data_IF_704417321945
#
_entry.id   IF_704417321945
#
_cell.length_a   1.000
_cell.length_b   1.000
_cell.length_c   1.000
_cell.angle_alpha   90.00
_cell.angle_beta   90.00
_cell.angle_gamma   90.00
#
_symmetry.space_group_name_H-M   'P 1'
#
loop_
_entity.id
_entity.type
_entity.pdbx_description
1 polymer ?
#
# COMPACT_ATOMS: atom_id res chain seq x y z
N UNK A 1 -3.65 21.89 18.04
CA UNK A 1 -2.01 22.11 17.32
C UNK A 1 -2.57 21.91 16.11
N UNK A 2 -1.78 22.63 14.96
CA UNK A 2 -2.58 22.69 13.44
C UNK A 2 -1.43 22.07 12.33
N UNK A 3 -1.94 21.08 11.68
CA UNK A 3 -1.57 20.46 10.76
C UNK A 3 -1.62 21.30 9.04
N UNK A 4 -0.68 21.38 9.04
CA UNK A 4 -0.94 21.75 6.93
C UNK A 4 -0.12 20.57 6.10
N UNK A 5 -0.36 20.55 5.19
CA UNK A 5 -0.03 19.58 4.30
C UNK A 5 1.02 19.84 3.59
N UNK A 6 2.04 19.46 3.71
CA UNK A 6 3.56 19.80 3.51
C UNK A 6 3.53 19.40 1.77
N UNK A 7 3.29 17.75 1.67
CA UNK A 7 3.06 16.68 0.12
C UNK A 7 2.72 15.83 0.26
N UNK A 8 2.22 15.11 -0.74
CA UNK A 8 1.62 13.49 -0.72
C UNK A 8 2.57 12.99 -1.87
N UNK A 9 2.88 11.81 -0.97
CA UNK A 9 4.01 10.70 -1.53
C UNK A 9 3.14 9.59 -2.37
N UNK A 10 3.05 9.12 -3.57
CA UNK A 10 2.89 8.58 -4.60
C UNK A 10 3.82 7.42 -4.93
N UNK A 11 3.67 6.39 -4.26
CA UNK A 11 5.12 5.16 -4.38
C UNK A 11 4.38 4.18 -5.18
N UNK A 12 5.31 3.22 -5.58
CA UNK A 12 5.35 2.39 -6.38
C UNK A 12 6.15 1.33 -6.16
N UNK A 13 6.16 0.45 -5.42
CA UNK A 13 7.26 -0.99 -5.20
C UNK A 13 7.51 -1.21 -6.85
N UNK A 14 9.17 -1.67 -6.76
CA UNK A 14 9.76 -2.27 -7.97
C UNK A 14 9.84 -3.64 -7.62
N UNK A 15 10.92 -4.10 -6.91
CA UNK A 15 11.51 -5.17 -6.72
C UNK A 15 11.42 -5.35 -4.96
N UNK A 16 11.07 -6.77 -4.45
CA UNK A 16 10.95 -6.89 -3.38
C UNK A 16 11.11 -8.61 -2.84
N UNK A 17 11.70 -9.17 -1.78
CA UNK A 17 11.72 -10.12 -1.35
C UNK A 17 11.12 -10.34 0.16
N UNK A 18 10.58 -11.23 0.59
CA UNK A 18 9.52 -11.80 1.53
C UNK A 18 9.97 -13.02 2.22
N UNK A 19 9.97 -12.96 3.73
CA UNK A 19 10.41 -14.52 4.02
C UNK A 19 9.25 -14.26 5.60
N UNK A 20 8.98 -15.74 5.77
CA UNK A 20 8.15 -16.04 6.51
C UNK A 20 9.21 -17.24 7.35
N UNK A 21 10.01 -16.25 8.49
CA UNK A 21 10.86 -17.48 8.85
C UNK A 21 10.32 -18.10 10.41
N UNK A 22 9.01 -17.88 10.74
CA UNK A 22 8.38 -18.61 11.62
C UNK A 22 6.58 -18.77 11.30
N UNK A 23 6.97 -19.15 9.60
CA UNK A 23 5.30 -19.41 9.05
C UNK A 23 4.46 -18.35 8.90
N UNK A 24 3.51 -18.49 8.52
CA UNK A 24 2.63 -17.29 7.62
C UNK A 24 1.73 -16.03 8.62
N UNK A 25 2.33 -15.86 9.98
CA UNK A 25 2.04 -14.98 10.82
C UNK A 25 2.47 -13.82 10.71
N UNK A 26 4.41 -13.99 10.53
CA UNK A 26 5.37 -13.16 10.78
C UNK A 26 6.12 -13.19 9.67
N UNK A 27 6.14 -11.95 9.55
CA UNK A 27 7.24 -11.66 7.96
C UNK A 27 8.03 -11.04 8.48
N UNK A 28 9.26 -10.85 7.53
CA UNK A 28 10.71 -9.60 6.94
C UNK A 28 10.33 -9.73 5.79
N UNK A 29 10.70 -8.56 5.63
CA UNK A 29 11.12 -8.40 4.25
C UNK A 29 11.72 -7.16 3.56
N UNK A 30 12.49 -7.36 2.39
CA UNK A 30 13.10 -5.63 1.59
C UNK A 30 12.62 -5.71 0.35
N UNK A 31 12.28 -4.07 0.02
CA UNK A 31 11.75 -3.90 -0.98
C UNK A 31 12.19 -2.84 -1.28
N UNK A 32 12.40 -2.10 -2.91
CA UNK A 32 13.06 -0.60 -3.14
C UNK A 32 11.86 -0.34 -4.28
N UNK A 33 11.58 1.05 -4.39
CA UNK A 33 10.66 1.54 -5.28
C UNK A 33 11.35 2.90 -5.47
N UNK A 34 10.03 2.93 -6.11
CA UNK A 34 10.10 4.73 -6.81
C UNK A 34 8.97 5.53 -6.33
N UNK A 35 9.02 6.65 -6.64
CA UNK A 35 7.63 7.25 -6.49
C UNK A 35 7.63 9.20 -7.04
N UNK A 36 6.43 10.01 -6.58
CA UNK A 36 6.40 11.20 -7.01
C UNK A 36 6.18 11.56 -5.97
N UNK A 37 6.62 12.94 -5.75
CA UNK A 37 6.56 14.10 -4.77
C UNK A 37 5.64 15.11 -5.51
N UNK A 38 4.21 15.32 -4.48
CA UNK A 38 3.27 16.74 -4.96
C UNK A 38 3.08 17.75 -3.92
N UNK A 39 3.47 18.51 -3.64
CA UNK A 39 2.88 19.47 -2.73
C UNK A 39 3.12 20.81 -3.05
N UNK A 40 2.54 21.57 -2.19
CA UNK A 40 2.66 22.96 -2.23
C UNK A 40 4.10 23.72 -1.90
N UNK A 41 5.30 22.94 -0.87
CA UNK A 41 6.34 23.14 -0.81
C UNK A 41 7.32 21.97 -1.10
N UNK A 42 7.08 21.13 -1.68
CA UNK A 42 8.19 20.31 -2.21
C UNK A 42 7.28 19.51 -3.05
N UNK A 43 8.21 19.25 -4.27
CA UNK A 43 7.83 18.32 -5.47
C UNK A 43 8.97 18.14 -6.39
N UNK A 44 9.13 16.79 -6.50
CA UNK A 44 9.86 15.92 -7.16
C UNK A 44 9.55 14.52 -7.18
N UNK A 45 10.83 14.22 -7.51
CA UNK A 45 10.89 12.00 -7.32
C UNK A 45 11.51 11.68 -6.15
N UNK A 46 10.71 10.61 -5.78
CA UNK A 46 11.46 9.80 -4.44
C UNK A 46 12.23 7.99 -5.28
N UNK A 47 13.16 7.85 -4.07
CA UNK A 47 13.46 6.81 -4.48
C UNK A 47 13.43 6.43 -2.57
N UNK A 48 13.20 4.94 -2.59
CA UNK A 48 13.36 4.44 -1.64
C UNK A 48 13.35 2.48 -1.44
N UNK A 49 14.00 2.26 -0.46
CA UNK A 49 13.90 1.20 0.43
C UNK A 49 13.40 0.97 1.86
N UNK A 50 12.76 -0.19 1.64
CA UNK A 50 12.21 -0.67 3.27
C UNK A 50 12.48 -1.53 3.76
N UNK A 51 12.48 -2.06 4.74
CA UNK A 51 13.04 -3.48 5.88
C UNK A 51 11.91 -3.41 6.46
N UNK A 52 10.49 -4.07 5.93
CA UNK A 52 9.52 -4.28 6.83
C UNK A 52 9.53 -5.36 7.15
N UNK A 53 8.94 -5.20 8.94
CA UNK A 53 8.17 -6.35 9.70
C UNK A 53 7.22 -6.58 9.47
N UNK A 54 6.40 -7.61 9.83
CA UNK A 54 5.34 -7.87 9.81
C UNK A 54 4.97 -9.31 11.31
N UNK A 55 4.17 -8.09 12.32
CA UNK A 55 4.85 -8.83 13.50
C UNK A 55 3.24 -10.17 13.42
N UNK A 56 3.52 -10.73 15.07
CA UNK A 56 2.37 -11.98 14.97
C UNK A 56 1.35 -11.65 14.81
N UNK A 57 0.81 -10.61 15.69
CA UNK A 57 -0.34 -9.77 15.37
C UNK A 57 -0.67 -9.52 14.19
N UNK A 58 -0.47 -9.66 12.99
CA UNK A 58 -0.90 -9.20 11.73
C UNK A 58 -0.52 -7.60 11.15
N UNK A 59 0.09 -6.87 12.36
CA UNK A 59 0.01 -5.75 11.97
C UNK A 59 1.82 -5.78 11.28
N UNK A 60 1.76 -4.62 10.05
CA UNK A 60 2.99 -4.29 9.18
C UNK A 60 3.82 -3.02 10.18
N UNK A 61 4.98 -3.14 10.04
CA UNK A 61 5.83 -2.24 10.77
C UNK A 61 6.95 -1.67 9.72
N UNK A 62 6.46 -0.69 8.91
CA UNK A 62 7.12 -0.03 7.63
C UNK A 62 8.38 0.28 8.06
N UNK A 63 9.94 0.29 7.68
CA UNK A 63 11.10 1.44 8.53
C UNK A 63 11.67 1.46 6.59
N UNK A 64 11.16 2.62 6.08
CA UNK A 64 11.16 2.73 5.14
C UNK A 64 12.29 4.26 5.00
N UNK A 65 13.84 3.89 3.78
CA UNK A 65 14.48 5.31 4.09
C UNK A 65 14.82 5.71 2.55
N UNK A 66 15.16 6.88 2.32
CA UNK A 66 15.23 7.14 0.97
C UNK A 66 15.37 8.62 0.41
N UNK A 67 15.43 9.22 -0.38
CA UNK A 67 15.98 10.48 -1.09
C UNK A 67 14.88 11.00 -1.96
N UNK A 68 14.46 12.24 -1.81
CA UNK A 68 13.97 13.18 -2.59
C UNK A 68 14.57 13.74 -3.53
N UNK A 69 14.67 13.95 -4.46
CA UNK A 69 15.24 14.98 -5.63
C UNK A 69 14.31 15.74 -5.96
N UNK A 70 14.44 17.10 -5.34
CA UNK A 70 13.25 18.02 -5.75
C UNK A 70 13.79 18.84 -7.15
N UNK A 71 12.19 19.27 -7.52
CA UNK A 71 12.44 19.96 -8.95
C UNK A 71 13.02 21.12 -9.24
N UNK A 72 13.27 21.73 -7.95
CA UNK A 72 14.85 22.81 -7.81
C UNK A 72 16.31 22.55 -7.12
N UNK A 73 16.17 21.37 -7.26
CA UNK A 73 17.53 20.83 -7.19
C UNK A 73 17.98 20.56 -5.70
N UNK A 74 17.44 20.35 -4.98
CA UNK A 74 17.85 20.08 -3.66
C UNK A 74 17.75 18.47 -3.60
N UNK A 75 18.22 18.48 -2.51
CA UNK A 75 18.34 16.56 -2.27
C UNK A 75 17.81 15.90 -0.16
N UNK A 76 16.72 15.75 -0.11
CA UNK A 76 16.09 15.16 0.97
C UNK A 76 16.30 13.73 1.16
N UNK A 77 16.69 13.95 2.36
CA UNK A 77 16.75 12.07 3.28
C UNK A 77 15.63 11.86 3.63
N UNK A 78 14.70 11.15 3.67
CA UNK A 78 13.67 10.57 4.31
C UNK A 78 13.65 9.56 4.99
N UNK A 79 12.87 9.08 6.06
CA UNK A 79 12.73 7.90 6.84
C UNK A 79 11.11 7.92 7.40
N UNK A 80 10.85 6.88 6.79
CA UNK A 80 9.19 6.78 7.26
C UNK A 80 9.02 5.21 8.10
N UNK A 81 8.48 5.93 9.27
CA UNK A 81 8.39 4.63 10.22
C UNK A 81 7.16 4.61 10.41
N UNK A 82 6.44 3.65 11.09
CA UNK A 82 4.88 3.23 11.05
C UNK A 82 4.41 2.13 11.42
N UNK A 83 2.76 1.78 11.64
CA UNK A 83 2.54 0.95 11.66
C UNK A 83 1.03 1.06 10.55
N UNK A 84 0.99 -0.24 9.90
CA UNK A 84 -0.22 -0.46 8.87
C UNK A 84 -1.43 -1.46 9.58
N UNK A 85 -2.06 -1.27 9.87
CA UNK A 85 -3.13 -2.18 10.36
C UNK A 85 -4.56 -2.56 9.15
N UNK A 86 -4.62 -3.40 8.75
CA UNK A 86 -5.58 -3.95 7.90
C UNK A 86 -6.58 -4.30 8.72
N UNK A 87 -7.71 -3.09 9.03
CA UNK A 87 -9.29 -3.35 9.58
C UNK A 87 -10.08 -4.28 8.70
N UNK A 88 -9.96 -5.58 9.05
CA UNK A 88 -11.08 -6.15 8.51
C UNK A 88 -12.16 -5.19 8.64
N UNK A 89 -13.12 -5.40 7.02
CA UNK A 89 -13.98 -4.49 7.00
C UNK A 89 -15.36 -5.39 7.65
N UNK A 90 -15.98 -5.20 8.36
CA UNK A 90 -17.44 -6.05 8.86
C UNK A 90 -18.22 -5.58 7.50
N UNK A 91 -18.67 -6.69 6.97
CA UNK A 91 -20.07 -6.38 6.09
C UNK A 91 -20.88 -5.70 7.01
N UNK A 92 -20.80 -4.33 6.40
CA UNK A 92 -22.06 -3.52 6.98
C UNK A 92 -23.44 -4.43 6.67
N UNK A 93 -24.57 -4.53 7.31
CA UNK A 93 -25.60 -5.00 7.12
C UNK A 93 -26.42 -4.15 6.26
N UNK A 94 -26.15 -4.00 5.27
CA UNK A 94 -26.79 -3.38 4.10
C UNK A 94 -27.67 -4.13 3.46
N UNK A 95 -28.88 -4.40 3.92
CA UNK A 95 -30.45 -4.55 3.47
C UNK A 95 -29.88 -5.09 2.22
N UNK A 96 -30.39 -6.20 1.61
CA UNK A 96 -30.58 -7.68 0.38
C UNK A 96 -31.63 -6.52 -0.68
N UNK A 97 -31.04 -6.03 -1.44
CA UNK A 97 -32.03 -5.65 -2.86
C UNK A 97 -31.76 -6.33 -4.26
N UNK A 98 -32.78 -6.35 -4.76
CA UNK A 98 -32.81 -7.66 -5.54
C UNK A 98 -31.87 -7.98 -7.20
N UNK A 99 -31.20 -9.36 -6.80
CA UNK A 99 -30.88 -10.00 -7.97
C UNK A 99 -31.16 -9.55 -9.60
N UNK A 100 -30.32 -8.90 -10.01
CA UNK A 100 -30.42 -8.62 -11.90
C UNK A 100 -30.38 -10.20 -12.46
N UNK A 101 -31.08 -10.58 -13.15
CA UNK A 101 -31.54 -12.06 -13.55
C UNK A 101 -30.87 -12.08 -14.95
N UNK A 102 -30.19 -13.18 -14.75
CA UNK A 102 -29.24 -13.73 -16.42
C UNK A 102 -30.06 -14.90 -16.69
N UNK A 103 -30.68 -14.62 -17.59
CA UNK A 103 -31.59 -15.10 -18.43
C UNK A 103 -31.13 -16.44 -19.05
N UNK A 104 -30.74 -17.40 -18.65
CA UNK A 104 -30.09 -18.69 -19.17
C UNK A 104 -30.92 -19.10 -20.06
N UNK A 105 -30.95 -19.25 -21.59
CA UNK A 105 -31.41 -19.72 -22.73
C UNK A 105 -30.34 -20.85 -23.14
N UNK A 106 -31.26 -21.88 -22.83
CA UNK A 106 -30.72 -23.70 -23.09
C UNK A 106 -30.84 -23.68 -24.38
N UNK A 107 -30.14 -24.57 -24.76
CA UNK A 107 -30.00 -24.74 -26.11
C UNK A 107 -31.17 -25.93 -26.23
N UNK A 108 -31.96 -25.85 -27.02
CA UNK A 108 -32.41 -27.44 -27.61
C UNK A 108 -31.92 -28.55 -28.03
N UNK A 109 -31.95 -29.58 -27.28
CA UNK A 109 -31.81 -31.28 -27.74
C UNK A 109 -32.71 -32.27 -27.55
N UNK A 110 -33.32 -32.33 -28.78
CA UNK A 110 -34.47 -33.39 -28.70
C UNK A 110 -33.88 -34.78 -28.28
N UNK A 111 -35.38 -35.58 -27.78
CA UNK A 111 -35.40 -37.01 -27.60
C UNK A 111 -36.99 -37.15 -27.62
#
# INVERSE_FOLDING_TARGET
MRFEELCTLRMQYGEGTWLAPYGENEYAGFGTGKGDVEGPRIRGTLHWANHPRRREDLVWCPDLNGTIATADGAKILVSIKGYSIIEELRPSTARSSPRYGSRRTTPDTGG
#
